data_IF_308945173326
#
_entry.id   IF_308945173326
#
_cell.length_a   1.000
_cell.length_b   1.000
_cell.length_c   1.000
_cell.angle_alpha   90.00
_cell.angle_beta   90.00
_cell.angle_gamma   90.00
#
_symmetry.space_group_name_H-M   'P 1'
#
loop_
_entity.id
_entity.type
_entity.pdbx_description
1 polymer ?
#
# COMPACT_ATOMS: atom_id res chain seq x y z
N UNK A 1 -4.23 -15.57 1.32
CA UNK A 1 -5.51 -14.36 2.01
C UNK A 1 -4.76 -13.99 2.31
N UNK A 2 -4.44 -12.47 1.84
CA UNK A 2 -3.44 -11.64 2.40
C UNK A 2 -4.17 -10.38 3.66
N UNK A 3 -4.07 -10.71 4.56
CA UNK A 3 -4.57 -10.24 6.00
C UNK A 3 -4.98 -8.46 5.81
N UNK A 4 -5.92 -8.19 6.17
CA UNK A 4 -5.89 -6.73 6.16
C UNK A 4 -4.54 -6.00 6.43
N UNK A 5 -3.87 -6.28 7.83
CA UNK A 5 -2.54 -6.03 8.06
C UNK A 5 -1.64 -5.90 7.05
N UNK A 6 -1.55 -6.78 5.68
CA UNK A 6 -0.35 -6.67 4.83
C UNK A 6 -1.38 -5.84 3.74
N UNK A 7 -1.86 -5.10 3.53
CA UNK A 7 -2.68 -4.50 2.83
C UNK A 7 -2.12 -2.65 3.20
N UNK A 8 -2.14 -2.27 2.00
CA UNK A 8 -1.47 -0.81 2.55
C UNK A 8 -2.17 0.29 1.51
N UNK A 9 -2.82 1.61 1.94
CA UNK A 9 -3.37 2.34 1.61
C UNK A 9 -2.66 3.63 0.96
N UNK A 10 -2.12 3.80 0.18
CA UNK A 10 -2.27 5.47 -0.70
C UNK A 10 -3.12 6.60 0.49
N UNK A 11 -2.02 7.42 1.11
CA UNK A 11 -2.71 8.19 1.88
C UNK A 11 -2.17 9.76 1.33
N UNK A 12 -2.36 9.72 0.00
CA UNK A 12 -2.50 10.76 -1.02
C UNK A 12 -3.84 11.29 -1.13
N UNK A 13 -4.33 12.59 -0.86
CA UNK A 13 -5.73 12.93 -0.64
C UNK A 13 -6.69 12.60 -1.59
N UNK A 14 -5.73 12.93 -3.51
CA UNK A 14 -6.80 12.56 -4.43
C UNK A 14 -6.33 11.08 -4.95
N UNK A 15 -5.54 10.16 -4.63
CA UNK A 15 -5.66 8.86 -4.33
C UNK A 15 -6.56 7.65 -4.33
N UNK A 16 -6.26 7.69 -2.73
CA UNK A 16 -6.57 6.35 -1.83
C UNK A 16 -6.26 4.98 -2.53
N UNK A 17 -4.95 4.81 -3.17
CA UNK A 17 -4.95 2.91 -3.87
C UNK A 17 -4.76 2.10 -2.77
N UNK A 18 -5.52 1.14 -3.04
CA UNK A 18 -5.09 0.16 -1.98
C UNK A 18 -3.92 -0.89 -2.50
N UNK A 19 -2.45 -0.85 -2.12
CA UNK A 19 -1.79 -1.92 -2.22
C UNK A 19 -2.46 -3.56 -1.81
N UNK A 20 -2.47 -4.15 -2.86
CA UNK A 20 -3.20 -5.70 -1.98
C UNK A 20 -1.77 -7.10 -2.51
N UNK A 21 -1.39 -7.64 -1.36
CA UNK A 21 0.12 -8.38 -1.72
C UNK A 21 0.01 -9.57 -2.35
N UNK A 22 -1.30 -10.40 -2.20
CA UNK A 22 -1.92 -11.51 -2.77
C UNK A 22 -2.17 -11.41 -4.59
N UNK A 23 -2.55 -10.06 -4.99
CA UNK A 23 -2.15 -9.55 -6.43
C UNK A 23 -1.61 -9.14 -6.59
N UNK A 24 -0.58 -8.50 -6.03
CA UNK A 24 0.43 -7.78 -5.94
C UNK A 24 0.27 -6.39 -7.03
N UNK A 25 1.11 -5.46 -7.79
CA UNK A 25 0.56 -4.67 -8.70
C UNK A 25 1.23 -4.62 -10.31
N UNK A 26 0.34 -5.23 -11.28
CA UNK A 26 0.77 -5.50 -12.80
C UNK A 26 1.60 -4.13 -12.84
N UNK A 27 0.86 -2.64 -12.64
CA UNK A 27 1.14 -1.30 -13.05
C UNK A 27 2.76 -1.09 -12.81
N UNK A 28 2.85 -1.47 -11.32
CA UNK A 28 3.78 -1.25 -10.53
C UNK A 28 5.20 -2.11 -11.48
N UNK A 29 5.00 -3.16 -11.82
CA UNK A 29 5.72 -4.31 -11.64
C UNK A 29 5.77 -5.09 -10.66
N UNK A 30 4.86 -5.32 -10.41
CA UNK A 30 5.28 -6.23 -8.74
C UNK A 30 4.41 -7.49 -8.75
N UNK A 31 5.29 -8.37 -9.22
CA UNK A 31 4.30 -9.68 -8.87
C UNK A 31 3.68 -9.96 -8.10
N UNK A 32 2.70 -10.70 -8.00
CA UNK A 32 1.51 -11.57 -6.83
C UNK A 32 2.46 -12.08 -5.75
N UNK A 33 1.76 -11.78 -4.86
CA UNK A 33 2.90 -12.80 -3.61
C UNK A 33 4.08 -11.64 -2.73
N UNK A 34 4.14 -10.71 -3.45
CA UNK A 34 5.17 -9.36 -2.51
C UNK A 34 4.53 -8.72 -1.62
N UNK A 35 5.01 -8.83 -0.78
CA UNK A 35 4.47 -7.81 0.29
C UNK A 35 5.34 -6.74 0.39
N UNK A 36 4.31 -5.20 1.35
CA UNK A 36 4.54 -4.33 0.96
C UNK A 36 5.67 -3.90 1.33
N UNK A 37 6.69 -4.29 2.51
CA UNK A 37 8.09 -4.22 2.50
C UNK A 37 8.86 -4.42 1.71
N UNK A 38 8.57 -5.22 0.71
CA UNK A 38 9.38 -6.21 0.14
C UNK A 38 9.63 -5.46 -1.29
N UNK A 39 8.85 -4.46 -1.27
CA UNK A 39 8.43 -3.60 -2.39
C UNK A 39 10.13 -2.31 -2.89
N UNK A 40 10.60 -1.96 -4.11
CA UNK A 40 11.95 -1.54 -4.18
C UNK A 40 11.66 0.14 -3.74
N UNK A 41 12.20 0.51 -3.14
CA UNK A 41 12.27 2.10 -3.03
C UNK A 41 11.71 3.17 -3.81
N UNK A 42 12.23 2.83 -5.21
CA UNK A 42 11.57 3.59 -6.08
C UNK A 42 10.15 3.35 -6.52
N UNK A 43 9.47 2.22 -6.11
CA UNK A 43 8.37 1.95 -6.19
C UNK A 43 7.35 3.27 -5.55
N UNK A 44 6.53 3.41 -6.76
CA UNK A 44 5.47 4.43 -6.63
C UNK A 44 4.00 4.21 -7.24
N UNK A 45 3.06 4.56 -6.08
CA UNK A 45 1.57 4.06 -7.01
C UNK A 45 1.48 4.53 -8.12
N UNK A 46 0.75 3.52 -8.40
CA UNK A 46 0.11 3.03 -10.30
C UNK A 46 -0.70 4.30 -10.16
N UNK A 47 -0.89 4.91 -9.28
CA UNK A 47 -2.07 5.62 -9.59
C UNK A 47 -1.76 7.21 -9.47
N UNK A 48 -1.13 7.71 -8.21
CA UNK A 48 -0.63 9.39 -8.06
C UNK A 48 1.07 9.39 -8.23
N UNK A 49 1.80 8.23 -8.43
CA UNK A 49 3.09 7.94 -8.23
C UNK A 49 3.71 8.78 -6.61
N UNK A 50 2.93 8.56 -5.60
CA UNK A 50 3.64 8.97 -4.66
C UNK A 50 4.83 7.99 -4.21
N UNK A 51 5.57 7.94 -3.46
CA UNK A 51 6.37 7.07 -2.70
C UNK A 51 5.60 5.97 -1.69
N UNK A 52 6.17 5.01 -1.39
CA UNK A 52 5.85 3.88 -0.66
C UNK A 52 5.83 4.79 0.81
N UNK A 53 6.15 5.78 1.24
CA UNK A 53 6.16 6.07 2.54
C UNK A 53 4.86 7.11 2.67
N UNK A 54 4.05 7.59 1.86
CA UNK A 54 3.14 7.76 1.86
C UNK A 54 1.62 6.58 1.87
N UNK A 55 2.01 5.27 1.95
CA UNK A 55 1.09 4.62 2.38
C UNK A 55 0.90 4.11 3.80
N UNK A 56 0.16 3.49 4.00
CA UNK A 56 -0.38 2.80 5.91
C UNK A 56 -1.02 1.79 5.61
N UNK A 57 -0.66 0.55 6.60
CA UNK A 57 -1.40 -0.42 6.73
C UNK A 57 -2.86 0.21 6.56
N UNK A 58 -3.59 -1.09 6.03
CA UNK A 58 -5.25 -0.89 6.59
C UNK A 58 -5.68 -1.33 7.93
N UNK A 59 -5.00 -2.42 8.31
CA UNK A 59 -5.20 -2.96 10.13
C UNK A 59 -3.73 -2.78 10.83
N UNK A 60 -4.24 -2.22 11.87
CA UNK A 60 -3.29 -2.68 12.71
C UNK A 60 -2.71 -1.01 13.60
N UNK A 61 -1.62 -1.03 14.71
CA UNK A 61 -1.16 -0.02 15.68
C UNK A 61 -0.48 1.23 14.12
N UNK A 62 -1.28 2.05 13.70
CA UNK A 62 -0.30 2.85 12.90
C UNK A 62 -1.17 3.02 11.25
N UNK A 63 -2.26 2.54 11.01
CA UNK A 63 -3.45 2.63 10.08
C UNK A 63 -4.10 3.91 10.20
N UNK A 64 -4.55 4.54 9.63
CA UNK A 64 -5.26 6.21 9.64
C UNK A 64 -6.38 5.89 9.94
N UNK A 65 -6.90 4.76 10.59
CA UNK A 65 -8.22 4.70 11.04
C UNK A 65 -7.84 5.08 12.77
N UNK A 66 -6.60 4.95 13.39
CA UNK A 66 -6.17 5.56 14.70
C UNK A 66 -6.39 6.51 15.01
N UNK A 67 -5.66 7.65 13.89
CA UNK A 67 -5.38 8.92 14.09
C UNK A 67 -6.44 10.25 13.59
N UNK A 68 -7.44 9.56 13.64
CA UNK A 68 -8.51 10.63 13.60
C UNK A 68 -9.84 10.35 14.51
N UNK A 69 -9.40 9.61 15.42
CA UNK A 69 -10.40 9.76 16.58
C UNK A 69 -10.38 10.58 18.04
#
# INVERSE_FOLDING_TARGET
>A
MAKPEEMWQCQTLNCGYIYNPDKGDRKGKVPKGTSFEDLPDDWKCPICGARKKMFRPLAGPGSVAAEGA
#
